data_IF_057612788914
#
_entry.id   IF_057612788914
#
_cell.length_a   1.000
_cell.length_b   1.000
_cell.length_c   1.000
_cell.angle_alpha   90.00
_cell.angle_beta   90.00
_cell.angle_gamma   90.00
#
_symmetry.space_group_name_H-M   'P 1'
#
loop_
_entity.id
_entity.type
_entity.pdbx_description
1 polymer ?
2 non-polymer ?
3 water ?
#
# COMPACT_ATOMS: atom_id res chain seq x y z
N UNK A 30 -8.09 -40.77 -6.59
CA UNK A 30 -9.19 -40.30 -5.69
C UNK A 30 -8.79 -39.07 -4.87
N UNK A 31 -8.93 -37.89 -5.50
CA UNK A 31 -8.73 -36.60 -4.83
C UNK A 31 -9.45 -35.48 -5.58
N UNK A 32 -10.63 -35.09 -5.09
CA UNK A 32 -11.50 -34.12 -5.78
C UNK A 32 -10.78 -32.96 -6.49
N UNK A 33 -10.63 -33.07 -7.80
CA UNK A 33 -10.01 -32.03 -8.60
C UNK A 33 -11.05 -31.14 -9.26
N UNK A 34 -12.33 -31.40 -8.97
CA UNK A 34 -13.41 -30.61 -9.52
C UNK A 34 -13.27 -29.15 -9.10
N UNK A 35 -13.14 -28.26 -10.08
CA UNK A 35 -13.03 -26.83 -9.80
C UNK A 35 -14.11 -26.29 -8.85
N UNK A 36 -15.36 -26.74 -9.05
CA UNK A 36 -16.47 -26.22 -8.28
C UNK A 36 -16.30 -26.47 -6.78
N UNK A 37 -15.26 -27.20 -6.40
CA UNK A 37 -15.09 -27.55 -4.99
C UNK A 37 -13.76 -27.11 -4.39
N UNK A 38 -13.12 -26.10 -4.99
CA UNK A 38 -11.87 -25.58 -4.44
C UNK A 38 -12.16 -24.46 -3.45
N UNK A 39 -11.45 -24.45 -2.33
CA UNK A 39 -11.57 -23.34 -1.39
C UNK A 39 -10.80 -22.13 -1.90
N UNK A 40 -11.43 -20.96 -1.83
CA UNK A 40 -10.74 -19.71 -2.08
C UNK A 40 -10.48 -19.03 -0.75
N UNK A 41 -9.97 -17.81 -0.78
CA UNK A 41 -9.60 -17.08 0.44
C UNK A 41 -10.80 -16.53 1.21
N UNK A 42 -11.12 -17.12 2.36
CA UNK A 42 -12.24 -16.65 3.18
C UNK A 42 -12.14 -15.17 3.53
N UNK A 43 -13.19 -14.41 3.19
CA UNK A 43 -13.25 -12.99 3.49
C UNK A 43 -12.14 -12.15 2.84
N UNK A 44 -11.97 -12.28 1.53
CA UNK A 44 -10.91 -11.56 0.80
C UNK A 44 -11.03 -10.04 0.94
N UNK A 45 -10.01 -9.43 1.53
CA UNK A 45 -9.99 -7.99 1.69
C UNK A 45 -9.36 -7.30 0.49
N UNK A 46 -10.17 -6.96 -0.50
CA UNK A 46 -9.65 -6.34 -1.71
C UNK A 46 -8.49 -5.42 -1.35
N UNK A 47 -8.79 -4.38 -0.58
CA UNK A 47 -7.87 -3.26 -0.40
C UNK A 47 -6.60 -3.61 0.37
N UNK A 48 -6.67 -4.58 1.26
CA UNK A 48 -5.47 -5.00 1.94
C UNK A 48 -4.55 -5.65 0.94
N UNK A 49 -5.15 -6.16 -0.14
CA UNK A 49 -4.43 -6.96 -1.11
C UNK A 49 -3.68 -6.05 -2.08
N UNK A 50 -3.79 -4.74 -1.89
CA UNK A 50 -3.21 -3.78 -2.84
C UNK A 50 -1.69 -3.72 -2.81
N UNK A 51 -1.14 -2.89 -3.69
CA UNK A 51 0.30 -2.69 -3.77
C UNK A 51 0.99 -3.67 -4.71
N UNK A 52 2.32 -3.75 -4.62
CA UNK A 52 3.07 -4.58 -5.54
C UNK A 52 3.11 -6.03 -5.10
N UNK A 53 2.97 -6.92 -6.08
CA UNK A 53 3.14 -8.35 -5.89
C UNK A 53 4.10 -8.88 -6.94
N UNK A 54 5.06 -9.71 -6.53
CA UNK A 54 6.01 -10.32 -7.46
C UNK A 54 5.68 -11.79 -7.67
N UNK A 55 5.32 -12.16 -8.90
CA UNK A 55 5.18 -13.56 -9.22
C UNK A 55 6.52 -14.24 -9.09
N UNK A 56 6.58 -15.32 -8.32
CA UNK A 56 7.82 -16.05 -8.17
C UNK A 56 7.78 -17.41 -8.83
N UNK A 57 6.57 -17.95 -8.97
CA UNK A 57 6.39 -19.20 -9.68
C UNK A 57 5.07 -19.17 -10.44
N UNK A 58 4.96 -20.02 -11.45
CA UNK A 58 3.91 -19.91 -12.44
C UNK A 58 3.42 -21.30 -12.83
N UNK A 59 2.12 -21.46 -13.00
CA UNK A 59 1.63 -22.61 -13.74
C UNK A 59 1.01 -22.02 -14.99
N UNK A 60 1.47 -22.49 -16.14
CA UNK A 60 1.10 -21.87 -17.41
C UNK A 60 -0.21 -22.45 -17.97
N UNK A 61 -0.93 -21.63 -18.74
CA UNK A 61 -2.09 -22.11 -19.47
C UNK A 61 -1.60 -22.47 -20.86
N UNK A 62 -2.50 -22.55 -21.83
CA UNK A 62 -2.06 -22.88 -23.18
C UNK A 62 -1.86 -21.63 -24.02
N UNK A 63 -0.96 -21.72 -24.98
CA UNK A 63 -0.67 -20.60 -25.86
C UNK A 63 0.21 -19.57 -25.19
N UNK A 64 0.21 -18.37 -25.76
CA UNK A 64 1.07 -17.27 -25.31
C UNK A 64 0.77 -16.84 -23.87
N UNK A 65 1.78 -16.34 -23.20
CA UNK A 65 1.64 -15.93 -21.80
C UNK A 65 2.91 -15.22 -21.36
N UNK A 66 2.82 -14.47 -20.28
CA UNK A 66 4.00 -13.82 -19.72
C UNK A 66 5.03 -14.88 -19.32
N UNK A 67 6.31 -14.59 -19.59
CA UNK A 67 7.35 -15.59 -19.34
C UNK A 67 8.21 -15.32 -18.12
N UNK A 68 8.47 -14.04 -17.86
CA UNK A 68 9.25 -13.68 -16.69
C UNK A 68 9.30 -12.19 -16.48
N UNK A 69 9.94 -11.79 -15.40
CA UNK A 69 9.99 -10.40 -14.96
C UNK A 69 8.58 -9.94 -14.71
N UNK A 70 7.78 -10.91 -14.27
CA UNK A 70 6.38 -10.70 -14.03
C UNK A 70 6.19 -9.95 -12.74
N UNK A 71 5.37 -8.92 -12.79
CA UNK A 71 5.10 -8.09 -11.64
C UNK A 71 3.66 -7.61 -11.76
N UNK A 72 2.94 -7.68 -10.66
CA UNK A 72 1.55 -7.23 -10.67
C UNK A 72 1.40 -6.06 -9.72
N UNK A 73 0.54 -5.11 -10.09
CA UNK A 73 0.23 -3.97 -9.25
C UNK A 73 -1.27 -3.84 -9.08
N UNK A 74 -1.75 -4.31 -7.92
CA UNK A 74 -3.17 -4.31 -7.60
C UNK A 74 -3.56 -3.03 -6.88
N UNK A 75 -4.74 -2.52 -7.22
CA UNK A 75 -5.24 -1.35 -6.55
C UNK A 75 -6.76 -1.34 -6.54
N UNK A 76 -7.34 -0.52 -5.67
CA UNK A 76 -8.79 -0.36 -5.63
C UNK A 76 -9.16 1.12 -5.50
N UNK A 77 -9.93 1.63 -6.46
CA UNK A 77 -10.33 3.04 -6.43
C UNK A 77 -11.44 3.32 -5.39
N UNK A 78 -11.97 4.55 -5.42
CA UNK A 78 -12.88 5.04 -4.38
C UNK A 78 -14.06 4.11 -4.08
N UNK A 79 -14.70 3.61 -5.14
CA UNK A 79 -15.92 2.80 -5.03
C UNK A 79 -15.71 1.41 -4.44
N UNK A 80 -14.53 0.84 -4.66
CA UNK A 80 -14.26 -0.52 -4.22
C UNK A 80 -13.93 -1.40 -5.42
N UNK A 81 -13.98 -0.81 -6.60
CA UNK A 81 -13.54 -1.45 -7.82
C UNK A 81 -12.07 -1.87 -7.75
N UNK A 82 -11.83 -3.17 -7.68
CA UNK A 82 -10.45 -3.65 -7.74
C UNK A 82 -9.97 -3.84 -9.17
N UNK A 83 -8.80 -3.29 -9.45
CA UNK A 83 -8.15 -3.46 -10.73
C UNK A 83 -6.66 -3.65 -10.49
N UNK A 84 -5.95 -4.06 -11.52
CA UNK A 84 -4.53 -4.35 -11.41
C UNK A 84 -3.86 -4.12 -12.74
N UNK A 85 -2.54 -3.97 -12.72
CA UNK A 85 -1.76 -3.97 -13.95
C UNK A 85 -0.82 -5.17 -13.92
N UNK A 86 -0.35 -5.61 -15.08
CA UNK A 86 0.53 -6.76 -15.15
C UNK A 86 1.63 -6.54 -16.16
N UNK A 87 2.88 -6.63 -15.72
CA UNK A 87 4.03 -6.30 -16.54
C UNK A 87 5.01 -7.46 -16.57
N UNK A 88 5.44 -7.86 -17.76
CA UNK A 88 6.35 -8.99 -17.89
C UNK A 88 6.91 -9.15 -19.28
N UNK A 89 7.78 -10.14 -19.45
CA UNK A 89 8.49 -10.34 -20.71
C UNK A 89 8.00 -11.58 -21.46
N UNK A 90 7.97 -11.51 -22.78
CA UNK A 90 7.60 -12.65 -23.61
C UNK A 90 8.62 -12.87 -24.72
N UNK A 91 8.58 -14.04 -25.34
CA UNK A 91 9.41 -14.32 -26.49
C UNK A 91 8.51 -14.78 -27.62
N UNK A 92 8.60 -14.13 -28.77
CA UNK A 92 7.77 -14.53 -29.92
C UNK A 92 8.63 -15.01 -31.09
N UNK A 93 8.63 -16.33 -31.29
CA UNK A 93 9.36 -16.97 -32.39
C UNK A 93 10.86 -17.11 -32.18
N UNK A 94 11.35 -16.84 -30.96
CA UNK A 94 12.79 -16.73 -30.62
C UNK A 94 13.54 -15.71 -31.48
N UNK A 95 12.75 -14.83 -32.08
CA UNK A 95 13.23 -13.64 -32.77
C UNK A 95 13.17 -12.40 -31.89
N UNK A 96 12.18 -12.35 -30.98
CA UNK A 96 11.95 -11.15 -30.20
C UNK A 96 11.80 -11.36 -28.69
N UNK A 97 12.25 -10.36 -27.94
CA UNK A 97 12.07 -10.33 -26.50
C UNK A 97 11.40 -9.00 -26.18
N UNK A 98 10.10 -9.04 -25.87
CA UNK A 98 9.36 -7.79 -25.69
C UNK A 98 8.67 -7.71 -24.34
N UNK A 99 8.53 -6.51 -23.84
CA UNK A 99 7.86 -6.30 -22.57
C UNK A 99 6.38 -6.07 -22.83
N UNK A 100 5.56 -7.05 -22.45
CA UNK A 100 4.12 -6.93 -22.54
C UNK A 100 3.63 -6.11 -21.37
N UNK A 101 2.44 -5.53 -21.51
CA UNK A 101 1.98 -4.58 -20.53
C UNK A 101 0.47 -4.57 -20.52
N UNK A 102 -0.12 -4.93 -19.38
CA UNK A 102 -1.56 -5.09 -19.31
C UNK A 102 -2.24 -4.29 -18.21
N UNK A 103 -3.56 -4.30 -18.28
CA UNK A 103 -4.41 -3.65 -17.32
C UNK A 103 -5.63 -4.53 -17.22
N UNK A 104 -6.01 -4.90 -16.00
CA UNK A 104 -7.21 -5.69 -15.79
C UNK A 104 -8.17 -4.96 -14.88
N UNK A 105 -9.45 -5.31 -14.98
CA UNK A 105 -10.46 -4.74 -14.10
C UNK A 105 -11.39 -5.84 -13.66
N UNK A 106 -11.45 -6.06 -12.36
CA UNK A 106 -12.18 -7.17 -11.77
C UNK A 106 -13.61 -6.79 -11.40
N UNK A 107 -14.59 -7.36 -12.09
CA UNK A 107 -15.97 -7.23 -11.67
C UNK A 107 -16.16 -8.19 -10.53
N UNK A 108 -17.16 -7.96 -9.69
CA UNK A 108 -17.31 -8.76 -8.48
C UNK A 108 -18.27 -9.92 -8.61
N UNK A 109 -18.45 -10.66 -7.52
CA UNK A 109 -19.41 -11.76 -7.47
C UNK A 109 -19.73 -12.06 -6.02
N UNK A 110 -20.60 -13.02 -5.78
CA UNK A 110 -21.04 -13.34 -4.43
C UNK A 110 -19.94 -14.02 -3.61
N UNK A 111 -18.86 -14.42 -4.26
CA UNK A 111 -17.69 -14.85 -3.54
C UNK A 111 -16.71 -13.68 -3.63
N UNK A 112 -16.30 -13.15 -2.48
CA UNK A 112 -15.41 -11.99 -2.44
C UNK A 112 -14.02 -12.36 -2.95
N UNK A 113 -13.74 -13.65 -2.99
CA UNK A 113 -12.44 -14.14 -3.43
C UNK A 113 -12.48 -14.42 -4.92
N UNK A 114 -13.64 -14.26 -5.52
CA UNK A 114 -13.82 -14.63 -6.94
C UNK A 114 -14.24 -13.46 -7.81
N UNK A 115 -13.58 -13.33 -8.95
CA UNK A 115 -13.84 -12.23 -9.87
C UNK A 115 -13.92 -12.65 -11.33
N UNK A 116 -14.54 -11.79 -12.14
CA UNK A 116 -14.43 -11.85 -13.59
C UNK A 116 -13.44 -10.73 -13.90
N UNK A 117 -12.42 -11.03 -14.69
CA UNK A 117 -11.41 -10.02 -14.99
C UNK A 117 -11.38 -9.67 -16.46
N UNK A 118 -11.73 -8.43 -16.79
CA UNK A 118 -11.48 -7.91 -18.12
C UNK A 118 -10.04 -7.40 -18.14
N UNK A 119 -9.25 -7.86 -19.10
CA UNK A 119 -7.88 -7.38 -19.23
C UNK A 119 -7.56 -7.11 -20.69
N UNK A 120 -6.53 -6.29 -20.91
CA UNK A 120 -6.11 -5.94 -22.27
C UNK A 120 -4.62 -5.57 -22.30
N UNK A 121 -4.12 -5.30 -23.50
CA UNK A 121 -2.76 -4.81 -23.65
C UNK A 121 -2.87 -3.31 -23.77
N UNK A 122 -1.74 -2.61 -23.64
CA UNK A 122 -1.73 -1.17 -23.84
C UNK A 122 -0.48 -0.74 -24.61
N UNK A 123 0.61 -1.47 -24.40
CA UNK A 123 1.86 -1.17 -25.09
C UNK A 123 1.81 -1.74 -26.51
N UNK A 124 2.88 -2.44 -26.88
CA UNK A 124 2.92 -3.27 -28.07
C UNK A 124 1.67 -4.16 -28.15
N UNK A 125 1.25 -4.65 -27.00
CA UNK A 125 0.24 -5.70 -26.83
C UNK A 125 -1.19 -5.26 -27.14
N UNK A 126 -1.84 -5.95 -28.07
CA UNK A 126 -3.18 -5.56 -28.52
C UNK A 126 -4.37 -6.38 -28.02
N UNK A 127 -4.12 -7.55 -27.42
CA UNK A 127 -5.21 -8.45 -27.04
C UNK A 127 -6.13 -7.97 -25.91
N UNK A 128 -7.35 -8.50 -25.88
CA UNK A 128 -8.28 -8.34 -24.77
C UNK A 128 -8.76 -9.73 -24.36
N UNK A 129 -9.11 -9.91 -23.09
CA UNK A 129 -9.59 -11.21 -22.64
C UNK A 129 -10.43 -11.15 -21.38
N UNK A 130 -11.13 -12.25 -21.10
CA UNK A 130 -11.89 -12.41 -19.86
C UNK A 130 -11.49 -13.71 -19.17
N UNK A 131 -10.82 -13.59 -18.03
CA UNK A 131 -10.39 -14.74 -17.25
C UNK A 131 -11.02 -14.67 -15.88
N UNK A 132 -11.40 -15.82 -15.35
CA UNK A 132 -11.76 -15.90 -13.95
C UNK A 132 -10.51 -15.59 -13.12
N UNK A 133 -10.67 -14.74 -12.10
CA UNK A 133 -9.56 -14.44 -11.20
C UNK A 133 -9.93 -14.80 -9.76
N UNK A 134 -9.23 -15.78 -9.20
CA UNK A 134 -9.50 -16.27 -7.84
C UNK A 134 -8.27 -16.13 -6.97
N UNK A 135 -8.43 -15.51 -5.81
CA UNK A 135 -7.39 -15.55 -4.81
C UNK A 135 -7.68 -16.80 -4.01
N UNK A 136 -6.74 -17.73 -3.99
CA UNK A 136 -6.99 -18.98 -3.26
C UNK A 136 -6.54 -18.84 -1.82
N UNK A 137 -5.40 -18.19 -1.62
CA UNK A 137 -4.96 -17.87 -0.27
C UNK A 137 -3.89 -16.78 -0.24
N UNK A 138 -3.85 -16.06 0.88
CA UNK A 138 -2.96 -14.92 1.00
C UNK A 138 -2.99 -14.39 2.43
N UNK A 139 -2.06 -13.49 2.74
CA UNK A 139 -2.01 -12.85 4.03
C UNK A 139 -1.65 -11.38 3.80
N UNK A 140 -1.83 -10.96 2.55
CA UNK A 140 -1.62 -9.56 2.16
C UNK A 140 -0.23 -8.97 2.45
N UNK A 141 0.46 -9.48 3.48
CA UNK A 141 1.78 -8.97 3.84
C UNK A 141 2.91 -9.79 3.25
N UNK A 142 2.71 -11.09 3.14
CA UNK A 142 3.77 -12.01 2.74
C UNK A 142 3.59 -12.58 1.34
N UNK A 143 2.59 -13.43 1.19
CA UNK A 143 2.41 -14.20 -0.04
C UNK A 143 0.98 -14.13 -0.59
N UNK A 144 0.77 -14.80 -1.72
CA UNK A 144 -0.56 -14.93 -2.29
C UNK A 144 -0.56 -15.99 -3.37
N UNK A 145 -1.62 -16.78 -3.42
CA UNK A 145 -1.80 -17.74 -4.50
C UNK A 145 -3.01 -17.31 -5.33
N UNK A 146 -2.77 -16.99 -6.58
CA UNK A 146 -3.83 -16.61 -7.51
C UNK A 146 -4.11 -17.80 -8.40
N UNK A 147 -5.32 -17.88 -8.96
CA UNK A 147 -5.68 -19.01 -9.82
C UNK A 147 -6.76 -18.67 -10.84
N UNK A 148 -6.68 -19.30 -12.01
CA UNK A 148 -7.64 -19.04 -13.06
C UNK A 148 -7.87 -20.22 -13.98
N UNK A 149 -9.10 -20.74 -13.97
CA UNK A 149 -9.52 -21.75 -14.92
C UNK A 149 -10.18 -21.08 -16.13
N UNK A 150 -9.87 -21.60 -17.33
CA UNK A 150 -10.39 -21.03 -18.56
C UNK A 150 -11.27 -22.04 -19.27
N UNK A 151 -11.12 -23.30 -18.91
CA UNK A 151 -11.79 -24.37 -19.62
C UNK A 151 -12.15 -25.50 -18.67
N UNK A 152 -13.41 -25.93 -18.69
CA UNK A 152 -13.82 -27.09 -17.91
C UNK A 152 -13.95 -28.33 -18.78
N UNK A 153 -13.39 -29.44 -18.32
CA UNK A 153 -13.62 -30.75 -18.92
C UNK A 153 -15.05 -31.12 -18.58
N UNK A 154 -15.59 -32.11 -19.28
CA UNK A 154 -16.96 -32.58 -19.01
C UNK A 154 -17.14 -32.99 -17.55
N UNK A 155 -16.16 -33.75 -17.02
CA UNK A 155 -16.22 -34.28 -15.65
C UNK A 155 -16.08 -33.21 -14.56
N UNK A 156 -15.81 -31.97 -14.96
CA UNK A 156 -15.72 -30.87 -14.00
C UNK A 156 -14.33 -30.33 -13.70
N UNK A 157 -13.29 -31.12 -13.96
CA UNK A 157 -11.93 -30.68 -13.69
C UNK A 157 -11.57 -29.56 -14.64
N UNK A 158 -10.44 -28.92 -14.38
CA UNK A 158 -10.01 -27.81 -15.22
C UNK A 158 -9.20 -28.33 -16.40
N UNK A 159 -9.48 -27.79 -17.58
CA UNK A 159 -8.79 -28.22 -18.79
C UNK A 159 -7.64 -27.28 -19.11
N UNK A 160 -7.88 -25.97 -18.94
CA UNK A 160 -6.86 -24.97 -19.18
C UNK A 160 -6.85 -23.98 -18.02
N UNK A 161 -5.73 -23.94 -17.29
CA UNK A 161 -5.63 -23.07 -16.12
C UNK A 161 -4.28 -22.36 -16.06
N UNK A 162 -4.27 -21.21 -15.39
CA UNK A 162 -3.01 -20.61 -14.99
C UNK A 162 -3.07 -20.27 -13.51
N UNK A 163 -1.90 -20.04 -12.92
CA UNK A 163 -1.83 -19.76 -11.49
C UNK A 163 -0.48 -19.13 -11.15
N UNK A 164 -0.53 -18.13 -10.28
CA UNK A 164 0.64 -17.37 -9.89
C UNK A 164 0.93 -17.49 -8.41
N UNK A 165 2.17 -17.82 -8.07
CA UNK A 165 2.63 -17.66 -6.69
C UNK A 165 3.18 -16.25 -6.52
N UNK A 166 2.44 -15.41 -5.79
CA UNK A 166 2.80 -14.02 -5.60
C UNK A 166 3.58 -13.81 -4.32
N UNK A 167 4.58 -12.94 -4.36
CA UNK A 167 5.37 -12.59 -3.19
C UNK A 167 5.50 -11.09 -3.02
N UNK A 168 5.42 -10.61 -1.78
CA UNK A 168 5.60 -9.18 -1.54
C UNK A 168 7.07 -8.79 -1.60
N UNK A 169 7.94 -9.75 -1.32
CA UNK A 169 9.38 -9.53 -1.35
C UNK A 169 10.04 -10.48 -2.34
N UNK A 170 10.63 -9.92 -3.41
CA UNK A 170 11.25 -10.73 -4.46
C UNK A 170 12.44 -11.60 -4.01
N UNK A 171 12.84 -11.50 -2.75
CA UNK A 171 13.86 -12.38 -2.22
C UNK A 171 13.27 -13.67 -1.63
N UNK A 172 11.94 -13.80 -1.67
CA UNK A 172 11.28 -15.03 -1.25
C UNK A 172 10.19 -14.92 -0.20
N UNK A 173 9.68 -16.07 0.23
CA UNK A 173 8.62 -16.16 1.22
C UNK A 173 9.13 -16.75 2.53
N UNK A 174 8.67 -16.23 3.67
CA UNK A 174 9.10 -16.84 4.92
C UNK A 174 8.63 -18.30 4.96
N UNK A 175 9.20 -19.10 5.86
CA UNK A 175 8.90 -20.53 5.97
C UNK A 175 7.41 -20.86 6.10
N UNK A 176 6.65 -19.99 6.74
CA UNK A 176 5.24 -20.26 6.97
C UNK A 176 4.45 -20.13 5.68
N UNK A 177 4.78 -19.14 4.87
CA UNK A 177 4.11 -18.95 3.59
C UNK A 177 4.46 -20.09 2.62
N UNK A 178 5.67 -20.61 2.71
CA UNK A 178 6.08 -21.71 1.84
C UNK A 178 5.19 -22.92 2.07
N UNK A 179 5.00 -23.26 3.34
CA UNK A 179 4.18 -24.39 3.72
C UNK A 179 2.74 -24.25 3.23
N UNK A 180 2.21 -23.03 3.25
CA UNK A 180 0.83 -22.80 2.82
C UNK A 180 0.66 -22.84 1.31
N UNK A 181 1.66 -22.31 0.59
CA UNK A 181 1.64 -22.34 -0.86
C UNK A 181 1.72 -23.79 -1.36
N UNK A 182 2.54 -24.58 -0.69
CA UNK A 182 2.70 -25.99 -1.02
C UNK A 182 1.42 -26.78 -0.74
N UNK A 183 0.62 -26.28 0.20
CA UNK A 183 -0.65 -26.91 0.51
C UNK A 183 -1.68 -26.59 -0.57
N UNK A 184 -1.75 -25.31 -0.96
CA UNK A 184 -2.73 -24.84 -1.91
C UNK A 184 -2.47 -25.43 -3.30
N UNK A 185 -1.23 -25.31 -3.77
CA UNK A 185 -0.87 -25.90 -5.05
C UNK A 185 -1.34 -27.33 -5.11
N UNK A 186 -1.27 -28.02 -3.99
CA UNK A 186 -1.72 -29.39 -3.92
C UNK A 186 -3.24 -29.41 -4.05
N UNK A 187 -3.89 -28.52 -3.32
CA UNK A 187 -5.35 -28.46 -3.32
C UNK A 187 -5.93 -28.02 -4.66
N UNK A 188 -5.09 -27.45 -5.51
CA UNK A 188 -5.53 -27.00 -6.83
C UNK A 188 -5.17 -28.02 -7.91
N UNK A 189 -4.77 -29.21 -7.48
CA UNK A 189 -4.33 -30.25 -8.40
C UNK A 189 -3.31 -29.69 -9.37
N UNK A 190 -2.41 -28.85 -8.87
CA UNK A 190 -1.38 -28.25 -9.70
C UNK A 190 0.03 -28.50 -9.19
N UNK A 191 0.16 -29.19 -8.06
CA UNK A 191 1.48 -29.43 -7.49
C UNK A 191 2.43 -29.95 -8.56
N UNK A 192 3.66 -29.45 -8.55
CA UNK A 192 4.72 -29.92 -9.43
C UNK A 192 4.58 -29.42 -10.86
N UNK A 193 3.62 -28.54 -11.12
CA UNK A 193 3.39 -28.04 -12.48
C UNK A 193 3.61 -26.55 -12.52
N UNK A 194 4.36 -26.06 -11.54
CA UNK A 194 4.75 -24.66 -11.44
C UNK A 194 6.23 -24.60 -11.75
N UNK A 195 6.66 -23.66 -12.58
CA UNK A 195 8.09 -23.42 -12.70
C UNK A 195 8.45 -22.01 -12.22
N UNK A 196 9.60 -21.89 -11.57
CA UNK A 196 10.03 -20.63 -10.97
C UNK A 196 10.17 -19.52 -12.01
N UNK A 197 10.13 -18.27 -11.56
CA UNK A 197 10.15 -17.15 -12.49
C UNK A 197 11.36 -16.23 -12.31
N UNK A 198 12.06 -15.98 -13.41
CA UNK A 198 13.21 -15.08 -13.41
C UNK A 198 12.82 -13.60 -13.33
N UNK A 199 13.52 -12.86 -12.48
CA UNK A 199 13.37 -11.42 -12.42
C UNK A 199 14.77 -10.83 -12.55
N UNK A 200 14.99 -10.05 -13.60
CA UNK A 200 16.31 -9.43 -13.83
C UNK A 200 16.26 -8.08 -14.53
N UNK A 201 15.32 -7.23 -14.13
CA UNK A 201 15.24 -5.84 -14.60
C UNK A 201 15.06 -5.63 -16.10
N UNK A 202 15.04 -6.72 -16.86
CA UNK A 202 14.93 -6.64 -18.33
C UNK A 202 13.78 -5.75 -18.85
N UNK A 203 12.83 -5.43 -17.96
CA UNK A 203 11.70 -4.57 -18.33
C UNK A 203 11.65 -3.34 -17.42
N UNK B 30 -21.48 2.40 3.69
CA UNK B 30 -20.74 3.59 4.23
C UNK B 30 -19.45 3.85 3.47
N UNK B 31 -18.33 3.85 4.18
CA UNK B 31 -17.03 4.11 3.58
C UNK B 31 -15.97 3.39 4.37
N UNK B 32 -15.06 2.71 3.67
CA UNK B 32 -14.00 1.99 4.36
C UNK B 32 -13.10 3.00 5.05
N UNK B 33 -13.01 2.88 6.37
CA UNK B 33 -12.17 3.76 7.15
C UNK B 33 -11.20 2.92 7.92
N UNK B 34 -10.74 1.85 7.29
CA UNK B 34 -9.79 0.97 7.94
C UNK B 34 -8.39 1.43 7.66
N UNK B 35 -7.59 1.49 8.72
CA UNK B 35 -6.22 1.97 8.64
C UNK B 35 -5.44 1.00 7.76
N UNK B 36 -5.77 -0.28 7.90
CA UNK B 36 -5.11 -1.35 7.16
C UNK B 36 -5.26 -1.19 5.66
N UNK B 37 -6.10 -0.26 5.22
CA UNK B 37 -6.33 -0.10 3.79
C UNK B 37 -6.27 1.36 3.32
N UNK B 38 -5.44 2.15 3.96
CA UNK B 38 -5.26 3.52 3.51
C UNK B 38 -4.14 3.57 2.50
N UNK B 39 -4.30 4.42 1.48
CA UNK B 39 -3.24 4.65 0.54
C UNK B 39 -2.26 5.66 1.12
N UNK B 40 -0.97 5.36 1.00
CA UNK B 40 0.08 6.33 1.32
C UNK B 40 0.88 6.62 0.07
N UNK B 41 1.78 7.59 0.16
CA UNK B 41 2.61 8.02 -0.97
C UNK B 41 3.39 6.88 -1.61
N UNK B 42 3.37 6.82 -2.93
CA UNK B 42 4.10 5.79 -3.65
C UNK B 42 5.52 6.30 -3.98
N UNK B 43 6.52 5.45 -3.74
CA UNK B 43 7.92 5.82 -3.92
C UNK B 43 8.31 7.07 -3.13
N UNK B 44 8.07 7.07 -1.82
CA UNK B 44 8.43 8.23 -1.03
C UNK B 44 9.93 8.49 -1.11
N UNK B 45 10.29 9.72 -1.47
CA UNK B 45 11.69 10.08 -1.59
C UNK B 45 12.17 10.91 -0.40
N UNK B 46 12.81 10.27 0.56
CA UNK B 46 13.26 10.98 1.75
C UNK B 46 13.94 12.29 1.36
N UNK B 47 14.99 12.17 0.54
CA UNK B 47 15.83 13.31 0.18
C UNK B 47 15.05 14.56 -0.22
N UNK B 48 14.12 14.41 -1.17
CA UNK B 48 13.32 15.55 -1.62
C UNK B 48 12.39 16.07 -0.53
N UNK B 49 12.20 15.26 0.52
CA UNK B 49 11.37 15.65 1.65
C UNK B 49 12.15 16.47 2.69
N UNK B 50 13.48 16.52 2.54
CA UNK B 50 14.35 17.34 3.38
C UNK B 50 13.87 18.77 3.56
N UNK B 51 14.38 19.43 4.60
CA UNK B 51 14.15 20.85 4.80
C UNK B 51 12.96 21.19 5.68
N UNK B 52 12.45 22.40 5.50
CA UNK B 52 11.42 22.95 6.36
C UNK B 52 10.00 22.66 5.88
N UNK B 53 9.13 22.30 6.81
CA UNK B 53 7.70 22.18 6.54
C UNK B 53 6.90 22.93 7.62
N UNK B 54 5.93 23.72 7.20
CA UNK B 54 5.09 24.46 8.14
C UNK B 54 3.71 23.85 8.32
N UNK B 55 3.42 23.40 9.54
CA UNK B 55 2.11 22.85 9.89
C UNK B 55 1.03 23.91 9.76
N UNK B 56 0.03 23.68 8.92
CA UNK B 56 -1.01 24.68 8.73
C UNK B 56 -2.37 24.22 9.22
N UNK B 57 -2.55 22.91 9.35
CA UNK B 57 -3.78 22.40 9.92
C UNK B 57 -3.44 21.18 10.75
N UNK B 58 -4.40 20.71 11.53
CA UNK B 58 -4.09 19.70 12.52
C UNK B 58 -5.31 18.84 12.79
N UNK B 59 -5.06 17.58 13.13
CA UNK B 59 -6.08 16.76 13.75
C UNK B 59 -5.42 16.24 15.03
N UNK B 60 -5.75 16.85 16.17
CA UNK B 60 -5.10 16.47 17.41
C UNK B 60 -5.62 15.11 17.84
N UNK B 61 -4.78 14.33 18.55
CA UNK B 61 -5.25 13.08 19.13
C UNK B 61 -5.65 13.32 20.59
N UNK B 62 -5.81 12.25 21.36
CA UNK B 62 -6.12 12.44 22.78
C UNK B 62 -4.90 12.93 23.56
N UNK B 63 -5.15 13.47 24.74
CA UNK B 63 -4.08 13.97 25.60
C UNK B 63 -3.55 15.30 25.11
N UNK B 64 -2.40 15.69 25.66
CA UNK B 64 -1.77 16.95 25.32
C UNK B 64 -1.12 16.86 23.95
N UNK B 65 -0.92 18.01 23.32
CA UNK B 65 -0.30 18.05 22.01
C UNK B 65 0.22 19.44 21.76
N UNK B 66 0.89 19.61 20.63
CA UNK B 66 1.28 20.94 20.20
C UNK B 66 0.01 21.62 19.80
N UNK B 67 -0.03 22.93 19.99
CA UNK B 67 -1.23 23.72 19.81
C UNK B 67 -1.09 24.59 18.57
N UNK B 68 0.07 25.20 18.41
CA UNK B 68 0.34 26.03 17.23
C UNK B 68 1.80 26.46 17.14
N UNK B 69 2.08 27.31 16.16
CA UNK B 69 3.46 27.65 15.84
C UNK B 69 4.26 26.37 15.56
N UNK B 70 3.60 25.43 14.88
CA UNK B 70 4.17 24.12 14.64
C UNK B 70 5.02 24.10 13.39
N UNK B 71 6.24 23.58 13.53
CA UNK B 71 7.19 23.57 12.44
C UNK B 71 8.17 22.41 12.54
N UNK B 72 8.30 21.66 11.45
CA UNK B 72 9.16 20.51 11.41
C UNK B 72 10.38 20.74 10.53
N UNK B 73 11.47 20.03 10.84
CA UNK B 73 12.65 20.06 10.01
C UNK B 73 13.09 18.63 9.74
N UNK B 74 12.91 18.21 8.49
CA UNK B 74 13.31 16.87 8.07
C UNK B 74 14.69 16.87 7.45
N UNK B 75 15.47 15.85 7.78
CA UNK B 75 16.77 15.69 7.17
C UNK B 75 17.18 14.22 7.14
N UNK B 76 18.24 13.93 6.40
CA UNK B 76 18.74 12.57 6.26
C UNK B 76 20.26 12.61 6.16
N UNK B 77 20.93 11.58 6.69
CA UNK B 77 22.40 11.52 6.65
C UNK B 77 22.91 10.63 5.51
N UNK B 78 24.18 10.25 5.59
CA UNK B 78 24.82 9.41 4.57
C UNK B 78 24.27 7.99 4.55
N UNK B 79 24.02 7.44 5.74
CA UNK B 79 23.44 6.10 5.88
C UNK B 79 22.06 6.04 5.25
N UNK B 80 21.27 7.11 5.42
CA UNK B 80 19.94 7.18 4.84
C UNK B 80 18.83 7.18 5.89
N UNK B 81 19.22 7.38 7.14
CA UNK B 81 18.26 7.48 8.23
C UNK B 81 17.59 8.83 8.18
N UNK B 82 16.26 8.85 8.27
CA UNK B 82 15.55 10.10 8.32
C UNK B 82 15.30 10.46 9.77
N UNK B 83 15.32 11.75 10.06
CA UNK B 83 15.03 12.25 11.39
C UNK B 83 14.33 13.57 11.22
N UNK B 84 13.82 14.14 12.30
CA UNK B 84 13.15 15.42 12.20
C UNK B 84 13.01 16.12 13.55
N UNK B 85 12.99 17.45 13.51
CA UNK B 85 12.77 18.23 14.71
C UNK B 85 11.42 18.94 14.63
N UNK B 86 10.55 18.65 15.58
CA UNK B 86 9.30 19.37 15.71
C UNK B 86 9.45 20.45 16.75
N UNK B 87 8.87 21.62 16.51
CA UNK B 87 8.91 22.69 17.49
C UNK B 87 7.57 23.41 17.45
N UNK B 88 7.04 23.77 18.62
CA UNK B 88 5.73 24.42 18.67
C UNK B 88 5.39 24.86 20.08
N UNK B 89 4.23 25.48 20.23
CA UNK B 89 3.82 26.01 21.53
C UNK B 89 2.69 25.20 22.14
N UNK B 90 2.72 25.04 23.46
CA UNK B 90 1.70 24.25 24.15
C UNK B 90 1.21 24.91 25.43
N UNK B 91 -0.11 25.11 25.51
CA UNK B 91 -0.73 25.60 26.74
C UNK B 91 -0.99 24.44 27.70
N UNK B 92 -0.34 24.48 28.85
CA UNK B 92 -0.36 23.35 29.76
C UNK B 92 -1.53 23.33 30.74
N UNK B 93 -1.47 24.17 31.77
CA UNK B 93 -2.52 24.18 32.78
C UNK B 93 -3.47 25.36 32.60
N UNK B 94 -3.25 26.12 31.54
CA UNK B 94 -4.06 27.31 31.29
C UNK B 94 -3.37 28.53 31.87
N UNK B 95 -2.28 28.26 32.60
CA UNK B 95 -1.45 29.31 33.17
C UNK B 95 -0.07 29.35 32.52
N UNK B 96 0.11 28.59 31.44
CA UNK B 96 1.43 28.52 30.81
C UNK B 96 1.42 28.34 29.31
N UNK B 97 2.08 29.25 28.61
CA UNK B 97 2.44 29.01 27.22
C UNK B 97 3.91 28.64 27.24
N UNK B 98 4.23 27.44 26.77
CA UNK B 98 5.63 27.04 26.68
C UNK B 98 5.92 26.41 25.32
N UNK B 99 7.05 26.78 24.73
CA UNK B 99 7.46 26.20 23.45
C UNK B 99 8.04 24.82 23.69
N UNK B 100 7.62 23.86 22.88
CA UNK B 100 8.13 22.52 22.97
C UNK B 100 8.99 22.24 21.76
N UNK B 101 10.10 21.56 21.99
CA UNK B 101 10.98 21.16 20.91
C UNK B 101 11.19 19.66 21.05
N UNK B 102 11.38 18.99 19.92
CA UNK B 102 11.59 17.55 19.99
C UNK B 102 12.27 17.02 18.74
N UNK B 103 12.92 15.86 18.89
CA UNK B 103 13.61 15.24 17.79
C UNK B 103 12.97 13.89 17.58
N UNK B 104 13.08 13.36 16.37
CA UNK B 104 12.53 12.06 16.06
C UNK B 104 13.37 11.35 15.03
N UNK B 105 13.53 10.05 15.19
CA UNK B 105 14.11 9.21 14.15
C UNK B 105 13.06 8.24 13.65
N UNK B 106 13.25 7.73 12.45
CA UNK B 106 12.27 6.86 11.84
C UNK B 106 12.94 5.61 11.32
N UNK B 107 12.58 4.47 11.89
CA UNK B 107 13.01 3.21 11.34
C UNK B 107 12.12 2.99 10.13
N UNK B 108 12.70 2.48 9.05
CA UNK B 108 11.95 2.27 7.83
C UNK B 108 11.14 1.00 7.92
N UNK B 109 10.06 0.92 7.14
CA UNK B 109 9.27 -0.29 7.10
C UNK B 109 9.33 -0.87 5.69
N UNK B 110 8.67 -2.00 5.48
CA UNK B 110 8.61 -2.64 4.17
C UNK B 110 7.99 -1.68 3.15
N UNK B 111 7.18 -0.75 3.65
CA UNK B 111 6.53 0.29 2.86
C UNK B 111 7.33 1.61 2.97
N UNK B 112 7.87 2.09 1.84
CA UNK B 112 8.74 3.27 1.85
C UNK B 112 8.06 4.57 2.27
N UNK B 113 6.75 4.51 2.53
CA UNK B 113 6.00 5.69 2.94
C UNK B 113 5.67 5.67 4.43
N UNK B 114 5.79 4.49 5.03
CA UNK B 114 5.46 4.29 6.43
C UNK B 114 6.69 4.15 7.31
N UNK B 115 6.68 4.80 8.47
CA UNK B 115 7.84 4.84 9.34
C UNK B 115 7.49 4.56 10.80
N UNK B 116 8.42 3.98 11.54
CA UNK B 116 8.28 3.84 12.99
C UNK B 116 9.12 4.97 13.53
N UNK B 117 8.51 5.93 14.21
CA UNK B 117 9.25 7.09 14.72
C UNK B 117 9.45 7.04 16.22
N UNK B 118 10.69 7.26 16.65
CA UNK B 118 11.02 7.39 18.07
C UNK B 118 11.30 8.86 18.31
N UNK B 119 10.69 9.43 19.33
CA UNK B 119 10.84 10.87 19.55
C UNK B 119 10.95 11.20 21.03
N UNK B 120 11.46 12.40 21.32
CA UNK B 120 11.69 12.86 22.67
C UNK B 120 11.90 14.36 22.66
N UNK B 121 11.68 15.01 23.80
CA UNK B 121 11.81 16.46 23.91
C UNK B 121 13.13 16.91 24.52
N UNK B 122 13.38 18.22 24.54
CA UNK B 122 14.67 18.74 24.99
C UNK B 122 14.64 19.85 26.07
N UNK B 123 13.95 20.96 25.79
CA UNK B 123 14.07 22.18 26.62
C UNK B 123 13.30 22.16 27.95
N UNK B 124 12.23 21.37 27.99
CA UNK B 124 11.41 21.22 29.18
C UNK B 124 10.60 19.94 29.05
N UNK B 125 10.23 19.63 27.81
CA UNK B 125 9.52 18.40 27.50
C UNK B 125 10.41 17.20 27.85
N UNK B 126 9.86 16.23 28.60
CA UNK B 126 10.69 15.15 29.11
C UNK B 126 10.29 13.75 28.66
N UNK B 127 9.18 13.63 27.93
CA UNK B 127 8.70 12.30 27.57
C UNK B 127 9.23 11.79 26.23
N UNK B 128 9.45 10.48 26.14
CA UNK B 128 9.74 9.80 24.87
C UNK B 128 8.52 8.97 24.47
N UNK B 129 8.35 8.73 23.18
CA UNK B 129 7.23 7.93 22.68
C UNK B 129 7.51 7.25 21.35
N UNK B 130 6.57 6.41 20.91
CA UNK B 130 6.75 5.66 19.68
C UNK B 130 5.52 5.68 18.79
N UNK B 131 5.67 6.27 17.61
CA UNK B 131 4.52 6.52 16.74
C UNK B 131 4.71 6.04 15.31
N UNK B 132 3.60 5.70 14.66
CA UNK B 132 3.60 5.49 13.23
C UNK B 132 3.74 6.86 12.59
N UNK B 133 4.49 6.95 11.52
CA UNK B 133 4.57 8.19 10.78
C UNK B 133 4.41 7.87 9.30
N UNK B 134 3.20 8.13 8.80
CA UNK B 134 2.86 7.84 7.42
C UNK B 134 2.80 9.14 6.64
N UNK B 135 3.37 9.13 5.45
CA UNK B 135 3.23 10.23 4.51
C UNK B 135 2.13 9.82 3.55
N UNK B 136 0.92 10.31 3.77
CA UNK B 136 -0.23 9.93 2.95
C UNK B 136 -0.04 10.46 1.53
N UNK B 137 0.38 11.72 1.42
CA UNK B 137 0.70 12.31 0.12
C UNK B 137 1.59 13.54 0.28
N UNK B 138 2.17 13.99 -0.82
CA UNK B 138 3.10 15.12 -0.85
C UNK B 138 3.58 15.35 -2.28
N UNK B 139 3.95 16.58 -2.60
CA UNK B 139 4.58 16.87 -3.88
C UNK B 139 5.99 17.39 -3.65
N UNK B 140 6.44 17.27 -2.41
CA UNK B 140 7.81 17.60 -2.02
C UNK B 140 8.09 19.09 -1.92
N UNK B 141 7.64 19.87 -2.90
CA UNK B 141 7.92 21.30 -2.87
C UNK B 141 6.71 22.21 -2.67
N UNK B 142 5.61 21.64 -2.21
CA UNK B 142 4.41 22.44 -1.98
C UNK B 142 3.59 22.07 -0.75
N UNK B 143 3.49 20.78 -0.46
CA UNK B 143 2.62 20.31 0.61
C UNK B 143 2.87 18.86 0.93
N UNK B 144 2.43 18.45 2.11
CA UNK B 144 2.42 17.06 2.50
C UNK B 144 1.24 16.84 3.42
N UNK B 145 0.66 15.64 3.37
CA UNK B 145 -0.33 15.24 4.35
C UNK B 145 0.32 14.10 5.09
N UNK B 146 0.39 14.22 6.41
CA UNK B 146 1.04 13.22 7.24
C UNK B 146 -0.06 12.55 8.05
N UNK B 147 0.22 11.38 8.62
CA UNK B 147 -0.78 10.64 9.38
C UNK B 147 -0.17 9.61 10.33
N UNK B 148 -0.89 9.31 11.39
CA UNK B 148 -0.37 8.46 12.44
C UNK B 148 -1.50 7.90 13.27
N UNK B 149 -1.81 6.61 13.10
CA UNK B 149 -2.76 5.96 13.98
C UNK B 149 -2.02 5.51 15.23
N UNK B 150 -2.61 5.71 16.39
CA UNK B 150 -1.96 5.37 17.64
C UNK B 150 -2.64 4.21 18.33
N UNK B 151 -3.83 3.86 17.86
CA UNK B 151 -4.66 2.89 18.52
C UNK B 151 -5.73 2.40 17.56
N UNK B 152 -5.77 1.10 17.33
CA UNK B 152 -6.78 0.54 16.43
C UNK B 152 -8.05 0.14 17.16
N UNK B 153 -9.20 0.44 16.56
CA UNK B 153 -10.44 -0.16 17.01
C UNK B 153 -10.43 -1.65 16.68
N UNK B 154 -11.29 -2.42 17.35
CA UNK B 154 -11.42 -3.84 17.04
C UNK B 154 -11.78 -4.07 15.57
N UNK B 155 -12.48 -3.11 14.97
CA UNK B 155 -12.96 -3.25 13.58
C UNK B 155 -11.97 -2.75 12.52
N UNK B 156 -10.79 -2.32 12.96
CA UNK B 156 -9.73 -1.93 12.03
C UNK B 156 -9.59 -0.44 11.84
N UNK B 157 -10.63 0.31 12.21
CA UNK B 157 -10.59 1.76 12.14
C UNK B 157 -9.68 2.33 13.23
N UNK B 158 -9.19 3.54 13.02
CA UNK B 158 -8.33 4.15 14.03
C UNK B 158 -9.16 4.61 15.22
N UNK B 159 -8.73 4.23 16.41
CA UNK B 159 -9.38 4.64 17.64
C UNK B 159 -8.80 5.96 18.12
N UNK B 160 -7.49 6.10 18.00
CA UNK B 160 -6.81 7.36 18.29
C UNK B 160 -5.81 7.70 17.19
N UNK B 161 -5.94 8.88 16.60
CA UNK B 161 -5.09 9.29 15.50
C UNK B 161 -4.67 10.78 15.53
N UNK B 162 -3.65 11.10 14.74
CA UNK B 162 -3.35 12.51 14.43
C UNK B 162 -2.79 12.68 13.01
N UNK B 163 -2.91 13.89 12.48
CA UNK B 163 -2.51 14.21 11.10
C UNK B 163 -2.18 15.70 10.92
N UNK B 164 -1.14 15.99 10.14
CA UNK B 164 -0.82 17.39 9.80
C UNK B 164 -1.05 17.69 8.33
N UNK B 165 -1.39 18.94 8.01
CA UNK B 165 -1.35 19.41 6.64
C UNK B 165 -0.13 20.33 6.60
N UNK B 166 0.91 19.91 5.89
CA UNK B 166 2.17 20.64 5.87
C UNK B 166 2.25 21.52 4.64
N UNK B 167 2.98 22.62 4.75
CA UNK B 167 3.24 23.48 3.62
C UNK B 167 4.67 24.01 3.63
N UNK B 168 5.31 24.05 2.46
CA UNK B 168 6.65 24.61 2.36
C UNK B 168 6.58 26.11 2.47
N UNK B 169 5.40 26.65 2.21
CA UNK B 169 5.17 28.08 2.23
C UNK B 169 4.13 28.41 3.29
N UNK B 170 4.55 29.08 4.37
CA UNK B 170 3.66 29.31 5.50
C UNK B 170 2.57 30.29 5.14
N UNK B 171 2.59 30.78 3.90
CA UNK B 171 1.59 31.73 3.46
C UNK B 171 0.41 31.04 2.81
N UNK B 172 0.50 29.72 2.69
CA UNK B 172 -0.61 28.94 2.15
C UNK B 172 -0.26 28.02 0.99
N UNK B 173 -1.29 27.36 0.46
CA UNK B 173 -1.14 26.39 -0.61
C UNK B 173 -1.77 26.90 -1.91
N UNK B 174 -1.28 26.40 -3.05
CA UNK B 174 -1.91 26.70 -4.34
C UNK B 174 -3.17 25.85 -4.50
N UNK B 175 -4.01 26.19 -5.49
CA UNK B 175 -5.26 25.46 -5.72
C UNK B 175 -4.99 23.99 -5.97
N UNK B 176 -4.04 23.71 -6.85
CA UNK B 176 -3.63 22.34 -7.11
C UNK B 176 -3.53 21.59 -5.77
N UNK B 177 -2.82 22.19 -4.82
CA UNK B 177 -2.53 21.52 -3.56
C UNK B 177 -3.72 21.48 -2.61
N UNK B 178 -4.44 22.58 -2.47
CA UNK B 178 -5.61 22.61 -1.60
C UNK B 178 -6.51 21.46 -1.98
N UNK B 179 -6.56 21.18 -3.27
CA UNK B 179 -7.46 20.19 -3.84
C UNK B 179 -7.09 18.76 -3.44
N UNK B 180 -5.81 18.43 -3.53
CA UNK B 180 -5.34 17.10 -3.21
C UNK B 180 -5.42 16.85 -1.71
N UNK B 181 -5.15 17.90 -0.92
CA UNK B 181 -5.29 17.80 0.52
C UNK B 181 -6.74 17.49 0.86
N UNK B 182 -7.66 18.28 0.35
CA UNK B 182 -9.07 18.08 0.64
C UNK B 182 -9.51 16.64 0.42
N UNK B 183 -9.06 16.02 -0.67
CA UNK B 183 -9.52 14.68 -1.00
C UNK B 183 -8.91 13.59 -0.12
N UNK B 184 -7.65 13.79 0.27
CA UNK B 184 -6.98 12.88 1.20
C UNK B 184 -7.64 12.94 2.57
N UNK B 185 -7.90 14.15 3.05
CA UNK B 185 -8.50 14.20 4.34
C UNK B 185 -9.67 13.24 4.27
N UNK B 186 -10.63 13.51 3.41
CA UNK B 186 -11.75 12.59 3.23
C UNK B 186 -11.32 11.12 3.31
N UNK B 187 -10.25 10.75 2.61
CA UNK B 187 -9.78 9.36 2.60
C UNK B 187 -9.35 8.81 3.96
N UNK B 188 -8.77 9.66 4.80
CA UNK B 188 -8.37 9.22 6.12
C UNK B 188 -9.54 9.24 7.09
N UNK B 189 -10.68 9.74 6.61
CA UNK B 189 -11.86 9.93 7.45
C UNK B 189 -11.57 10.93 8.56
N UNK B 190 -10.99 12.06 8.16
CA UNK B 190 -10.69 13.12 9.10
C UNK B 190 -11.19 14.45 8.56
N UNK B 191 -11.95 14.38 7.47
CA UNK B 191 -12.49 15.59 6.89
C UNK B 191 -13.42 16.24 7.89
N UNK B 192 -13.32 17.56 8.01
CA UNK B 192 -14.11 18.33 8.96
C UNK B 192 -13.46 18.33 10.34
N UNK B 193 -12.53 17.42 10.57
CA UNK B 193 -11.96 17.27 11.91
C UNK B 193 -10.68 18.04 12.17
N UNK B 194 -10.08 18.59 11.12
CA UNK B 194 -8.89 19.40 11.29
C UNK B 194 -9.26 20.79 11.78
N UNK B 195 -8.26 21.55 12.18
CA UNK B 195 -8.46 22.96 12.46
C UNK B 195 -7.14 23.67 12.24
N UNK B 196 -7.23 24.92 11.83
CA UNK B 196 -6.09 25.69 11.36
C UNK B 196 -5.15 26.07 12.51
N UNK B 197 -3.86 26.12 12.21
CA UNK B 197 -2.83 26.33 13.23
C UNK B 197 -2.35 27.78 13.22
N UNK B 198 -2.40 28.44 14.37
CA UNK B 198 -1.92 29.80 14.47
C UNK B 198 -0.42 29.79 14.28
N UNK B 199 0.11 30.76 13.53
CA UNK B 199 1.55 30.88 13.35
C UNK B 199 2.00 32.31 13.65
N UNK B 200 1.74 32.78 14.86
CA UNK B 200 2.10 34.15 15.24
C UNK B 200 3.55 34.27 15.72
N UNK B 201 4.45 33.56 15.05
CA UNK B 201 5.88 33.60 15.38
C UNK B 201 6.21 33.82 16.85
N UNK B 202 5.37 33.26 17.73
CA UNK B 202 5.54 33.37 19.18
C UNK B 202 6.88 32.79 19.67
N UNK B 203 7.14 31.52 19.34
CA UNK B 203 8.44 30.91 19.63
C UNK B 203 9.56 31.75 19.00
X LIG C 1 -1.82 -13.12 -18.48
X LIG C 1 -1.84 -13.27 -20.76
X LIG C 1 -3.56 -10.02 -14.62
X LIG C 1 -3.89 -8.76 -14.16
X LIG C 1 -3.97 -7.69 -15.04
X LIG C 1 -2.98 -11.55 -16.50
X LIG C 1 -3.68 -11.81 -17.83
X LIG C 1 -1.10 -13.02 -17.21
X LIG C 1 -1.24 -13.33 -22.03
X LIG C 1 -1.91 -13.90 -23.10
X LIG C 1 0.02 -12.78 -22.23
X LIG C 1 -3.26 -14.50 -22.95
X LIG C 1 -3.79 -14.56 -21.82
X LIG C 1 -3.84 -14.95 -23.98
X LIG C 1 -1.31 -13.94 -24.36
X LIG C 1 -0.04 -13.39 -24.54
X LIG C 1 0.62 -12.81 -23.48
X LIG C 1 -1.15 -13.17 -19.63
X LIG C 1 0.06 -13.13 -19.61
X LIG C 1 -1.48 -11.63 -16.72
X LIG C 1 -3.27 -13.17 -18.39
X LIG C 1 -3.33 -10.22 -15.99
X LIG C 1 -3.42 -9.13 -16.87
X LIG C 1 -3.74 -7.87 -16.39
X LIG C 1 -3.49 -11.17 -13.65
X LIG C 1 -4.71 -11.39 -13.20
X LIG C 1 -2.72 -10.84 -12.62
X LIG C 1 -3.02 -12.28 -14.19
X LIG D 1 3.71 15.40 18.52
X LIG D 1 3.51 15.20 20.78
X LIG D 1 7.28 14.93 14.68
X LIG D 1 8.61 14.95 14.25
X LIG D 1 9.65 14.86 15.16
X LIG D 1 5.60 14.82 16.55
X LIG D 1 5.52 14.02 17.85
X LIG D 1 3.64 16.16 17.28
X LIG D 1 3.23 15.69 22.07
X LIG D 1 2.88 14.82 23.09
X LIG D 1 3.31 17.06 22.33
X LIG D 1 2.77 13.34 22.85
X LIG D 1 3.44 12.83 21.93
X LIG D 1 2.01 12.67 23.58
X LIG D 1 2.60 15.31 24.36
X LIG D 1 2.69 16.67 24.61
X LIG D 1 3.05 17.54 23.61
X LIG D 1 3.42 15.96 19.68
X LIG D 1 3.10 17.14 19.73
X LIG D 1 5.08 16.22 16.81
X LIG D 1 4.10 14.00 18.39
X LIG D 1 7.00 14.83 16.05
X LIG D 1 8.05 14.75 16.96
X LIG D 1 9.37 14.77 16.52
X LIG D 1 6.18 15.02 13.65
X LIG D 1 5.77 13.80 13.32
X LIG D 1 6.63 15.62 12.55
X LIG D 1 5.15 15.72 14.12
#
# INVERSE_FOLDING_TARGET
MASMSYYHHHHHHDYDIPTTENLYFQGAMERDCRVSSFRVKENFDKARFSGTWYAMAKKDPEGLFLQDNIVAEFSVDETGQMSATAKGRVRLLNNWDVCADMVGTFTDTEDPAKFKMKYWGVASFLQKGNDDHWIVDTDYDTYAVQYSCRLLNLDGTCADSYSFVFSRDPNGLPPEAQKIVRQRQEELCLARQYRLIVHNGYCDGRSERNLL
MASMSYYHHHHHHDYDIPTTENLYFQGAMERDCRVSSFRVKENFDKARFSGTWYAMAKKDPEGLFLQDNIVAEFSVDETGQMSATAKGRVRLLNNWDVCADMVGTFTDTEDPAKFKMKYWGVASFLQKGNDDHWIVDTDYDTYAVQYSCRLLNLDGTCADSYSFVFSRDPNGLPPEAQKIVRQRQEELCLARQYRLIVHNGYCDGRSERNLL
2T1 N1 N3 C4 C5 C6 C7 C8 C10 C13 C15 C17 C21 O3 O2 C16 C19 C18 C14 O1 C11 C9 C3 C2 C1 C12 F1 F3 F2
2T1 N1 N3 C4 C5 C6 C7 C8 C10 C13 C15 C17 C21 O3 O2 C16 C19 C18 C14 O1 C11 C9 C3 C2 C1 C12 F1 F3 F2
#
